data_IF_755746134698
#
_entry.id   IF_755746134698
#
_cell.length_a   1.000
_cell.length_b   1.000
_cell.length_c   1.000
_cell.angle_alpha   90.00
_cell.angle_beta   90.00
_cell.angle_gamma   90.00
#
_symmetry.space_group_name_H-M   'P 1'
#
loop_
_entity.id
_entity.type
_entity.pdbx_description
1 polymer ?
#
# COMPACT_ATOMS: atom_id res chain seq x y z
N UNK A 1 -24.01 29.08 27.85
CA UNK A 1 -22.65 28.42 27.30
C UNK A 1 -22.77 27.57 25.80
N UNK A 2 -22.73 28.46 24.36
CA UNK A 2 -23.10 27.61 23.43
C UNK A 2 -21.74 26.64 22.83
N UNK A 3 -21.75 25.64 22.61
CA UNK A 3 -20.60 24.73 22.37
C UNK A 3 -20.94 24.86 20.66
N UNK A 4 -19.92 26.00 20.12
CA UNK A 4 -19.73 25.56 18.48
C UNK A 4 -19.20 24.28 18.09
N UNK A 5 -20.31 24.00 17.23
CA UNK A 5 -19.67 22.32 16.82
C UNK A 5 -18.80 22.80 16.16
N UNK A 6 -17.27 22.42 16.21
CA UNK A 6 -16.51 22.38 15.44
C UNK A 6 -16.51 22.02 13.88
N UNK A 7 -16.53 22.36 13.05
CA UNK A 7 -16.52 21.45 11.59
C UNK A 7 -14.98 20.91 11.36
N UNK A 8 -14.78 19.91 11.51
CA UNK A 8 -13.33 18.86 11.07
C UNK A 8 -13.41 18.63 9.70
N UNK A 9 -12.75 19.53 8.84
CA UNK A 9 -12.11 19.43 7.61
C UNK A 9 -11.35 18.34 7.43
N UNK A 10 -12.20 17.38 6.68
CA UNK A 10 -12.01 15.52 6.19
C UNK A 10 -10.53 16.53 5.14
N UNK A 11 -9.63 15.58 5.06
CA UNK A 11 -8.68 15.49 4.53
C UNK A 11 -9.03 15.67 2.96
N UNK A 12 -8.45 16.06 1.78
CA UNK A 12 -8.73 15.40 1.05
C UNK A 12 -8.53 14.44 0.73
N UNK A 13 -9.68 13.41 0.24
CA UNK A 13 -9.70 11.82 0.22
C UNK A 13 -8.51 11.45 -0.94
N UNK A 14 -7.22 11.03 -0.43
CA UNK A 14 -5.92 10.64 -1.03
C UNK A 14 -6.45 9.56 -1.90
N UNK A 15 -5.95 9.78 -3.28
CA UNK A 15 -6.13 8.65 -4.23
C UNK A 15 -5.95 7.44 -3.62
N UNK A 16 -6.22 6.04 -3.69
CA UNK A 16 -6.04 4.79 -3.31
C UNK A 16 -4.59 4.64 -3.81
N UNK A 17 -3.67 3.82 -3.25
CA UNK A 17 -2.34 3.56 -3.58
C UNK A 17 -2.31 3.08 -4.29
N UNK A 18 -3.16 1.69 -4.97
CA UNK A 18 -3.34 0.84 -5.68
C UNK A 18 -3.85 1.68 -7.03
N UNK A 19 -4.61 2.80 -7.12
CA UNK A 19 -5.25 3.43 -8.21
C UNK A 19 -3.97 4.23 -8.64
N UNK A 20 -3.63 4.90 -7.95
CA UNK A 20 -2.41 5.62 -7.84
C UNK A 20 -1.46 5.13 -8.78
N UNK A 21 -1.37 3.87 -8.34
CA UNK A 21 0.52 3.44 -9.07
C UNK A 21 0.03 2.56 -10.20
N UNK A 22 -1.55 2.16 -10.35
CA UNK A 22 -1.65 1.78 -11.83
C UNK A 22 -1.62 3.02 -12.82
N UNK A 23 -2.27 3.89 -12.40
CA UNK A 23 -2.71 5.33 -13.22
C UNK A 23 -0.67 5.63 -13.48
N UNK A 24 -0.41 5.94 -13.17
CA UNK A 24 0.87 6.51 -13.16
C UNK A 24 1.93 5.44 -13.64
N UNK A 25 1.80 3.80 -13.64
CA UNK A 25 2.20 3.39 -14.63
C UNK A 25 1.27 2.72 -15.88
N UNK A 26 0.34 3.33 -16.11
CA UNK A 26 -0.19 3.21 -17.59
C UNK A 26 -0.13 4.43 -18.48
N UNK A 27 0.13 5.39 -17.61
CA UNK A 27 0.25 6.92 -18.35
C UNK A 27 2.17 6.87 -18.79
N UNK A 28 2.83 5.65 -18.59
CA UNK A 28 4.49 5.51 -19.15
C UNK A 28 4.50 4.71 -19.54
N UNK A 29 4.75 5.00 -21.02
CA UNK A 29 5.06 4.12 -21.82
C UNK A 29 5.42 2.51 -21.63
N UNK A 30 6.35 2.59 -20.87
CA UNK A 30 7.54 1.65 -20.93
C UNK A 30 6.92 0.94 -19.92
N UNK A 31 6.61 1.38 -18.87
CA UNK A 31 5.89 0.86 -17.89
C UNK A 31 4.33 -0.12 -18.18
N UNK A 32 3.84 0.54 -19.15
CA UNK A 32 2.51 -0.20 -19.64
C UNK A 32 2.78 -1.23 -20.25
N UNK A 33 4.07 -1.04 -21.02
CA UNK A 33 4.58 -2.20 -22.10
C UNK A 33 4.90 -3.81 -21.05
N UNK A 34 5.45 -3.21 -19.95
CA UNK A 34 5.95 -4.51 -18.68
C UNK A 34 4.98 -4.74 -18.11
N UNK A 35 3.43 -4.37 -18.39
CA UNK A 35 1.95 -4.83 -17.69
C UNK A 35 1.93 -5.11 -18.52
N UNK A 36 1.34 -5.07 -20.13
CA UNK A 36 1.17 -6.28 -20.66
C UNK A 36 1.79 -7.25 -21.15
N UNK A 37 3.61 -7.12 -21.06
CA UNK A 37 3.98 -8.43 -21.45
C UNK A 37 3.82 -9.34 -19.85
N UNK A 38 3.94 -8.88 -18.48
CA UNK A 38 3.96 -9.76 -17.58
C UNK A 38 2.45 -10.38 -17.59
N UNK A 39 1.18 -9.56 -17.98
CA UNK A 39 -0.54 -10.13 -17.92
C UNK A 39 -0.75 -11.30 -18.86
N UNK A 40 0.18 -10.31 -19.99
CA UNK A 40 -0.54 -11.19 -21.45
C UNK A 40 -1.96 -10.67 -21.65
N UNK A 41 -2.23 -9.38 -21.24
CA UNK A 41 -3.30 -8.30 -22.14
C UNK A 41 -3.27 -7.96 -22.75
N UNK A 42 -4.76 -7.62 -24.02
CA UNK A 42 -4.63 -6.99 -25.03
C UNK A 42 -4.71 -5.40 -24.58
N UNK A 43 -3.84 -4.66 -25.71
CA UNK A 43 -3.41 -3.59 -25.73
C UNK A 43 -4.38 -2.52 -25.23
N UNK A 44 -6.34 -2.65 -25.41
CA UNK A 44 -7.26 -1.87 -24.72
C UNK A 44 -7.22 -2.42 -23.36
N UNK A 45 -6.78 -3.32 -22.59
CA UNK A 45 -7.31 -3.36 -21.17
C UNK A 45 -6.92 -2.60 -20.19
N UNK A 46 -5.67 -2.12 -20.41
CA UNK A 46 -5.34 -1.17 -19.15
C UNK A 46 -6.89 0.33 -19.53
N UNK A 47 -7.12 0.53 -20.64
CA UNK A 47 -8.03 1.36 -20.91
C UNK A 47 -9.43 0.92 -20.67
N UNK A 48 -9.55 -0.06 -20.52
CA UNK A 48 -11.19 -0.78 -19.90
C UNK A 48 -11.06 -0.72 -18.57
N UNK A 49 -10.14 -1.06 -18.15
CA UNK A 49 -9.92 -0.73 -16.19
C UNK A 49 -9.88 0.52 -15.79
N UNK A 50 -9.04 1.43 -16.28
CA UNK A 50 -8.87 2.87 -16.20
C UNK A 50 -10.66 3.27 -16.33
N UNK A 51 -11.41 3.06 -17.34
CA UNK A 51 -12.97 3.14 -17.14
C UNK A 51 -13.81 2.58 -16.46
N UNK A 52 -13.55 1.46 -15.74
CA UNK A 52 -14.22 0.73 -14.84
C UNK A 52 -14.88 -0.56 -15.83
N UNK A 53 -14.79 -0.72 -16.93
CA UNK A 53 -15.53 -1.45 -18.05
C UNK A 53 -15.13 -2.58 -17.97
N UNK A 54 -13.93 -2.94 -16.99
CA UNK A 54 -13.76 -4.29 -17.07
C UNK A 54 -13.14 -4.45 -15.46
N UNK A 55 -12.69 -5.15 -14.96
CA UNK A 55 -12.27 -5.77 -13.82
C UNK A 55 -10.99 -6.70 -13.77
N UNK A 56 -10.11 -6.67 -12.77
CA UNK A 56 -9.07 -7.90 -12.92
C UNK A 56 -9.08 -9.08 -12.35
N UNK A 57 -8.90 -9.90 -12.72
CA UNK A 57 -8.97 -11.60 -13.03
C UNK A 57 -8.04 -11.75 -11.45
N UNK A 58 -8.66 -12.85 -10.61
CA UNK A 58 -8.02 -13.33 -9.65
C UNK A 58 -6.07 -13.79 -9.61
N UNK A 59 -5.92 -14.18 -11.04
CA UNK A 59 -4.71 -14.84 -11.49
C UNK A 59 -4.00 -13.77 -11.87
N UNK A 60 -4.36 -12.25 -12.35
CA UNK A 60 -3.25 -11.22 -12.54
C UNK A 60 -3.75 -10.40 -11.50
N UNK A 61 -3.78 -10.37 -10.46
CA UNK A 61 -3.88 -9.87 -9.47
C UNK A 61 -2.38 -9.44 -8.66
N UNK A 62 -1.92 -10.61 -8.91
CA UNK A 62 -0.07 -10.45 -8.00
C UNK A 62 0.63 -10.22 -8.93
N UNK A 63 0.74 -10.44 -10.14
CA UNK A 63 1.32 -9.99 -11.37
C UNK A 63 1.04 -8.29 -11.99
N UNK A 64 0.31 -7.86 -11.26
CA UNK A 64 -0.33 -6.77 -11.79
C UNK A 64 0.74 -5.53 -10.63
N UNK A 65 0.28 -6.34 -9.36
CA UNK A 65 1.22 -5.72 -8.24
C UNK A 65 2.40 -5.46 -8.04
N UNK A 66 2.81 -6.82 -8.63
CA UNK A 66 4.55 -6.62 -8.68
C UNK A 66 4.70 -5.38 -9.82
N UNK A 67 3.94 -5.65 -11.10
CA UNK A 67 4.38 -5.07 -12.02
C UNK A 67 4.69 -3.41 -11.92
N UNK A 68 3.27 -3.06 -10.91
CA UNK A 68 3.31 -1.45 -10.23
C UNK A 68 4.27 -1.28 -9.14
N UNK A 69 5.03 -1.44 -8.92
CA UNK A 69 6.17 -1.80 -8.16
C UNK A 69 5.37 -1.90 -6.30
N UNK A 70 4.30 -2.85 -6.07
CA UNK A 70 3.42 -3.14 -4.90
C UNK A 70 3.78 -4.65 -4.71
N UNK A 71 4.23 -5.00 -3.38
CA UNK A 71 3.67 -6.06 -2.74
C UNK A 71 3.05 -6.25 -1.87
N UNK A 72 1.77 -7.63 -1.75
CA UNK A 72 0.86 -8.01 -0.81
C UNK A 72 1.65 -8.37 0.24
N UNK A 73 1.02 -8.06 1.39
CA UNK A 73 1.41 -8.63 2.57
C UNK A 73 0.46 -8.13 3.48
N UNK A 74 0.09 -9.22 4.68
CA UNK A 74 -1.12 -8.83 5.41
C UNK A 74 -0.74 -8.16 6.39
N UNK A 75 -2.25 -7.59 7.00
CA UNK A 75 -2.24 -6.40 7.87
C UNK A 75 -1.42 -6.97 9.20
N UNK A 76 -1.50 -7.86 9.68
CA UNK A 76 -0.50 -8.07 10.83
C UNK A 76 0.99 -7.98 10.71
N UNK A 77 1.06 -8.15 9.35
CA UNK A 77 3.21 -8.58 9.14
C UNK A 77 3.02 -7.07 9.40
N UNK A 78 2.60 -5.72 8.89
CA UNK A 78 2.39 -4.72 8.79
C UNK A 78 2.44 -4.04 10.38
N UNK A 79 1.66 -4.50 11.00
CA UNK A 79 1.42 -3.97 12.48
C UNK A 79 2.94 -4.61 13.31
N UNK A 80 3.09 -5.66 12.52
CA UNK A 80 4.64 -6.27 13.54
C UNK A 80 5.89 -5.05 13.45
N UNK A 81 6.06 -5.13 11.95
CA UNK A 81 6.89 -3.54 11.57
C UNK A 81 6.63 -2.52 12.33
N UNK A 82 5.50 -2.19 12.38
CA UNK A 82 5.30 -0.94 13.05
C UNK A 82 5.22 -0.96 14.85
N UNK A 83 5.12 -2.09 15.26
CA UNK A 83 5.88 -2.48 16.70
C UNK A 83 7.21 -2.82 17.07
N UNK A 84 7.41 -3.00 15.71
CA UNK A 84 9.18 -3.65 16.08
C UNK A 84 10.00 -2.23 16.13
N UNK A 85 9.38 -1.33 15.14
CA UNK A 85 10.54 0.19 14.66
C UNK A 85 10.33 0.53 15.95
N UNK A 86 8.44 0.97 16.78
CA UNK A 86 8.63 1.74 18.41
C UNK A 86 9.73 1.05 19.20
N UNK A 87 9.40 0.13 19.26
CA UNK A 87 10.57 -0.93 20.04
C UNK A 87 11.57 -0.50 20.17
N UNK A 88 12.04 -1.21 18.72
CA UNK A 88 13.80 -0.20 18.09
C UNK A 88 14.34 1.04 18.07
N UNK A 89 13.04 2.19 18.23
CA UNK A 89 13.51 3.23 17.95
C UNK A 89 14.00 3.65 19.72
N UNK A 90 12.56 3.44 20.50
CA UNK A 90 12.77 3.86 21.66
C UNK A 90 13.75 2.97 22.95
N UNK A 91 14.14 1.60 22.59
CA UNK A 91 14.39 0.69 23.57
C UNK A 91 15.95 0.46 23.20
N UNK A 92 17.02 0.71 23.97
CA UNK A 92 18.38 0.42 23.47
C UNK A 92 18.73 -0.97 23.93
N UNK A 93 17.93 -1.87 25.07
CA UNK A 93 18.20 -2.83 25.06
C UNK A 93 17.84 -3.75 24.41
N UNK A 94 16.83 -3.65 23.60
CA UNK A 94 16.16 -4.30 22.80
C UNK A 94 16.93 -4.19 21.29
N UNK A 95 17.70 -2.74 21.20
CA UNK A 95 18.90 -3.33 19.89
C UNK A 95 20.43 -3.51 20.06
N UNK A 96 20.53 -4.40 21.66
CA UNK A 96 21.34 -4.79 21.92
C UNK A 96 21.31 -6.50 22.28
N UNK A 97 19.69 -7.25 21.63
CA UNK A 97 19.24 -8.17 21.88
C UNK A 97 18.77 -8.20 23.58
N UNK A 98 19.14 -7.59 24.17
CA UNK A 98 18.88 -7.90 25.76
C UNK A 98 17.31 -7.73 26.21
N UNK A 99 16.10 -8.15 24.81
CA UNK A 99 14.93 -7.76 25.20
C UNK A 99 14.24 -6.00 25.39
N UNK A 100 12.99 -6.23 25.32
CA UNK A 100 12.30 -4.87 25.09
C UNK A 100 12.18 -4.28 26.58
N UNK A 101 12.48 -3.22 26.61
CA UNK A 101 12.84 -2.46 28.08
C UNK A 101 11.23 -2.33 28.83
N UNK A 102 11.27 -3.03 30.09
CA UNK A 102 10.18 -2.93 30.87
C UNK A 102 9.61 -4.18 30.47
N UNK A 103 9.74 -5.39 29.84
CA UNK A 103 9.57 -6.56 30.06
C UNK A 103 10.09 -7.60 31.34
N UNK A 104 10.29 -6.91 32.20
CA UNK A 104 11.29 -7.21 33.36
C UNK A 104 10.10 -6.37 34.81
N UNK A 105 9.29 -5.79 34.25
CA UNK A 105 8.21 -5.27 35.52
C UNK A 105 6.85 -5.93 35.20
N UNK A 106 7.06 -6.91 35.65
CA UNK A 106 6.03 -7.73 36.46
C UNK A 106 6.24 -8.47 37.46
#
# INVERSE_FOLDING_TARGET
MNAAAQTIAIAPMRMPIVEKQLRDAIADPKKKQAILEATGWDASMPSKILSNTAGITLEHLDTLFRAIGLVVTTVSYMDYLAEGNVIGSNCHCARMNMGACGAGAR
#
